data_IF_073977004739
#
_entry.id   IF_073977004739
#
_cell.length_a   1.000
_cell.length_b   1.000
_cell.length_c   1.000
_cell.angle_alpha   90.00
_cell.angle_beta   90.00
_cell.angle_gamma   90.00
#
_symmetry.space_group_name_H-M   'P 1'
#
loop_
_entity.id
_entity.type
_entity.pdbx_description
1 polymer ?
2 branched ?
3 branched ?
4 non-polymer ?
5 non-polymer ?
6 non-polymer ?
7 non-polymer ?
8 non-polymer ?
9 water ?
#
# COMPACT_ATOMS: atom_id res chain seq x y z
N UNK A 1 8.77 -14.75 -19.94
CA UNK A 1 9.63 -14.76 -21.15
C UNK A 1 10.18 -13.36 -21.49
N UNK A 2 9.33 -12.35 -21.80
CA UNK A 2 9.81 -10.96 -21.96
C UNK A 2 9.48 -10.04 -20.77
N UNK A 3 10.29 -9.00 -20.54
CA UNK A 3 9.96 -8.02 -19.54
C UNK A 3 8.66 -7.32 -19.93
N UNK A 4 7.78 -7.12 -18.98
CA UNK A 4 6.56 -6.43 -19.24
C UNK A 4 6.83 -4.95 -19.45
N UNK A 5 6.12 -4.36 -20.41
CA UNK A 5 6.13 -2.94 -20.63
C UNK A 5 4.77 -2.33 -20.37
N UNK A 6 4.76 -1.13 -19.80
CA UNK A 6 3.54 -0.43 -19.43
C UNK A 6 3.01 0.28 -20.70
N UNK A 7 2.39 -0.46 -21.59
CA UNK A 7 1.98 0.11 -22.89
C UNK A 7 0.53 0.58 -22.90
N UNK A 8 -0.27 0.25 -21.88
CA UNK A 8 -1.69 0.60 -21.83
C UNK A 8 -1.99 1.78 -20.90
N UNK A 9 -3.14 2.42 -21.13
CA UNK A 9 -3.72 3.42 -20.26
C UNK A 9 -4.66 2.73 -19.27
N UNK A 10 -5.12 3.47 -18.26
CA UNK A 10 -6.19 2.96 -17.34
C UNK A 10 -7.51 2.77 -18.02
N UNK A 11 -8.25 1.73 -17.66
CA UNK A 11 -9.62 1.60 -18.08
C UNK A 11 -10.42 2.73 -17.40
N UNK A 12 -11.56 3.05 -18.00
CA UNK A 12 -12.45 4.02 -17.39
C UNK A 12 -13.07 3.42 -16.15
N UNK A 13 -13.01 4.16 -15.07
CA UNK A 13 -13.48 3.73 -13.81
C UNK A 13 -14.83 4.34 -13.54
N UNK A 14 -15.89 3.53 -13.67
CA UNK A 14 -17.24 4.00 -13.40
C UNK A 14 -17.80 3.50 -12.07
N UNK A 15 -17.18 2.43 -11.52
CA UNK A 15 -17.47 1.91 -10.20
C UNK A 15 -16.36 0.88 -9.86
N UNK A 16 -16.56 0.19 -8.76
CA UNK A 16 -15.63 -0.78 -8.26
C UNK A 16 -16.39 -2.06 -7.96
N UNK A 17 -15.84 -3.20 -8.42
CA UNK A 17 -16.45 -4.51 -8.12
C UNK A 17 -15.53 -5.27 -7.15
N UNK A 18 -16.15 -6.18 -6.40
CA UNK A 18 -15.42 -7.03 -5.50
C UNK A 18 -14.43 -7.93 -6.30
N UNK A 19 -13.21 -8.02 -5.80
CA UNK A 19 -12.14 -8.84 -6.41
C UNK A 19 -11.70 -9.98 -5.51
N UNK A 20 -11.35 -9.68 -4.28
CA UNK A 20 -10.98 -10.71 -3.30
C UNK A 20 -11.26 -10.31 -1.89
N UNK A 21 -11.40 -11.31 -1.02
CA UNK A 21 -11.66 -11.05 0.38
C UNK A 21 -11.30 -12.30 1.12
N UNK A 22 -10.48 -12.22 2.15
CA UNK A 22 -10.07 -13.47 2.81
C UNK A 22 -10.73 -13.83 4.08
N UNK A 23 -11.44 -12.91 4.72
CA UNK A 23 -12.14 -13.24 5.93
C UNK A 23 -11.24 -13.93 6.98
N UNK A 24 -9.99 -13.49 7.08
CA UNK A 24 -9.00 -14.23 7.77
C UNK A 24 -9.28 -14.27 9.29
N UNK A 25 -9.78 -13.18 9.88
CA UNK A 25 -9.93 -13.11 11.35
C UNK A 25 -11.13 -13.98 11.76
N UNK A 26 -12.20 -13.94 10.95
CA UNK A 26 -13.33 -14.86 11.13
C UNK A 26 -12.87 -16.30 11.08
N UNK A 27 -12.15 -16.64 10.01
CA UNK A 27 -11.71 -18.04 9.84
C UNK A 27 -10.70 -18.45 10.91
N UNK A 28 -9.76 -17.54 11.21
CA UNK A 28 -8.71 -17.78 12.17
C UNK A 28 -9.13 -17.94 13.62
N UNK A 29 -10.38 -17.64 13.93
CA UNK A 29 -10.96 -17.94 15.25
C UNK A 29 -10.87 -19.41 15.62
N UNK A 30 -10.87 -20.30 14.61
CA UNK A 30 -10.79 -21.71 14.86
C UNK A 30 -9.97 -22.45 13.76
N UNK A 31 -8.91 -21.85 13.26
CA UNK A 31 -8.02 -22.50 12.30
C UNK A 31 -6.68 -21.80 12.41
N UNK A 32 -5.61 -22.40 11.82
CA UNK A 32 -4.23 -21.99 12.03
C UNK A 32 -3.82 -20.87 11.10
N UNK A 33 -4.41 -19.71 11.35
CA UNK A 33 -4.22 -18.53 10.58
C UNK A 33 -3.13 -17.67 11.24
N UNK A 34 -2.14 -17.26 10.46
CA UNK A 34 -1.06 -16.41 10.96
C UNK A 34 -1.55 -14.98 11.23
N UNK A 35 -1.04 -14.38 12.29
CA UNK A 35 -1.27 -12.96 12.55
C UNK A 35 -0.46 -12.17 11.56
N UNK A 36 -1.08 -11.15 10.97
CA UNK A 36 -0.40 -10.30 10.00
C UNK A 36 -0.68 -8.84 10.26
N UNK A 37 -0.02 -8.00 9.47
CA UNK A 37 -0.50 -6.64 9.15
C UNK A 37 0.28 -6.21 7.86
N UNK A 38 0.00 -5.00 7.41
CA UNK A 38 0.62 -4.43 6.23
C UNK A 38 0.46 -5.35 5.03
N UNK A 39 -0.78 -5.72 4.69
CA UNK A 39 -1.03 -6.55 3.53
C UNK A 39 -1.03 -5.78 2.20
N UNK A 40 -0.98 -6.54 1.12
CA UNK A 40 -1.17 -6.01 -0.26
C UNK A 40 -1.42 -7.17 -1.23
N UNK A 41 -1.57 -6.86 -2.51
CA UNK A 41 -1.89 -7.80 -3.53
C UNK A 41 -0.87 -7.51 -4.65
N UNK A 42 -0.43 -8.58 -5.30
CA UNK A 42 0.49 -8.42 -6.41
C UNK A 42 0.32 -9.58 -7.39
N UNK A 43 0.40 -9.31 -8.70
CA UNK A 43 0.19 -10.32 -9.71
C UNK A 43 1.46 -10.78 -10.38
N UNK A 44 1.52 -12.06 -10.67
CA UNK A 44 2.44 -12.66 -11.60
C UNK A 44 1.76 -12.77 -12.93
N UNK A 45 2.46 -13.17 -13.97
CA UNK A 45 1.73 -13.40 -15.27
C UNK A 45 0.64 -14.47 -15.30
N UNK A 46 0.64 -15.39 -14.36
CA UNK A 46 -0.30 -16.48 -14.35
C UNK A 46 -1.08 -16.62 -13.03
N UNK A 47 -0.92 -15.68 -12.09
CA UNK A 47 -1.61 -15.81 -10.81
C UNK A 47 -1.52 -14.47 -10.08
N UNK A 48 -2.52 -14.13 -9.29
CA UNK A 48 -2.45 -12.97 -8.40
C UNK A 48 -2.54 -13.55 -7.01
N UNK A 49 -1.80 -12.95 -6.09
CA UNK A 49 -1.69 -13.44 -4.70
C UNK A 49 -1.81 -12.28 -3.69
N UNK A 50 -2.22 -12.66 -2.48
CA UNK A 50 -2.15 -11.82 -1.29
C UNK A 50 -0.77 -11.93 -0.66
N UNK A 51 -0.33 -10.79 -0.13
CA UNK A 51 0.96 -10.61 0.54
C UNK A 51 0.68 -9.92 1.87
N UNK A 52 1.52 -10.17 2.85
CA UNK A 52 1.51 -9.43 4.09
C UNK A 52 2.73 -9.71 4.90
N UNK A 53 2.90 -8.93 5.96
CA UNK A 53 3.86 -9.23 6.98
C UNK A 53 3.34 -10.06 8.13
N UNK A 54 3.77 -11.31 8.18
CA UNK A 54 3.45 -12.20 9.27
C UNK A 54 4.05 -11.67 10.54
N UNK A 55 3.48 -12.06 11.67
CA UNK A 55 4.09 -11.84 12.97
C UNK A 55 4.67 -13.12 13.59
N UNK A 56 4.66 -14.22 12.84
CA UNK A 56 5.32 -15.42 13.30
C UNK A 56 4.60 -16.08 14.48
N UNK A 57 3.28 -16.12 14.45
CA UNK A 57 2.44 -16.80 15.45
C UNK A 57 1.06 -16.88 14.79
N UNK A 58 0.25 -17.81 15.21
CA UNK A 58 -1.16 -17.81 14.87
C UNK A 58 -1.96 -16.85 15.77
N UNK A 59 -3.16 -16.51 15.34
CA UNK A 59 -3.97 -15.57 16.08
C UNK A 59 -4.49 -16.14 17.38
N UNK A 60 -4.86 -17.42 17.39
CA UNK A 60 -5.26 -18.09 18.65
C UNK A 60 -4.07 -18.53 19.47
N UNK A 61 -2.88 -18.50 18.91
CA UNK A 61 -1.66 -18.80 19.66
C UNK A 61 -1.40 -17.80 20.78
N UNK A 62 -0.83 -18.27 21.86
CA UNK A 62 -0.39 -17.40 22.95
C UNK A 62 0.66 -16.37 22.55
N UNK A 63 1.48 -16.66 21.51
CA UNK A 63 2.44 -15.64 21.01
C UNK A 63 1.78 -14.47 20.25
N UNK A 64 0.45 -14.48 20.07
CA UNK A 64 -0.23 -13.33 19.47
C UNK A 64 -0.24 -12.11 20.42
N UNK A 65 0.02 -12.39 21.68
CA UNK A 65 0.08 -11.34 22.69
C UNK A 65 1.28 -10.49 22.40
N UNK A 66 1.07 -9.22 22.09
CA UNK A 66 2.18 -8.28 21.84
C UNK A 66 2.31 -7.84 20.37
N UNK A 67 1.41 -8.36 19.51
CA UNK A 67 1.52 -8.15 18.08
C UNK A 67 1.03 -6.80 17.62
N UNK A 68 0.60 -5.91 18.54
CA UNK A 68 0.52 -4.46 18.18
C UNK A 68 1.89 -3.90 17.69
N UNK A 69 2.99 -4.49 18.15
CA UNK A 69 4.36 -4.00 17.82
C UNK A 69 4.69 -4.28 16.38
N UNK A 70 5.40 -3.34 15.76
CA UNK A 70 5.65 -3.36 14.31
C UNK A 70 6.85 -4.14 13.89
N UNK A 71 7.89 -4.23 14.74
CA UNK A 71 9.18 -4.64 14.25
C UNK A 71 9.79 -5.63 15.20
N UNK A 72 9.89 -6.87 14.79
CA UNK A 72 10.50 -7.92 15.54
C UNK A 72 11.23 -8.87 14.56
N UNK A 73 11.96 -9.82 15.14
CA UNK A 73 12.73 -10.78 14.44
C UNK A 73 11.85 -11.93 13.94
N UNK A 74 10.54 -11.89 14.29
CA UNK A 74 9.61 -12.95 14.00
C UNK A 74 8.74 -12.65 12.81
N UNK A 75 8.99 -11.51 12.13
CA UNK A 75 8.19 -11.07 11.00
C UNK A 75 8.84 -11.51 9.70
N UNK A 76 7.97 -11.71 8.69
CA UNK A 76 8.40 -12.09 7.33
C UNK A 76 7.36 -11.68 6.29
N UNK A 77 7.80 -11.35 5.07
CA UNK A 77 6.89 -11.18 3.97
C UNK A 77 6.42 -12.56 3.53
N UNK A 78 5.10 -12.77 3.55
CA UNK A 78 4.50 -14.02 3.11
C UNK A 78 3.54 -13.74 1.96
N UNK A 79 3.33 -14.74 1.12
CA UNK A 79 2.28 -14.67 0.14
C UNK A 79 1.47 -15.92 0.19
N UNK A 80 0.24 -15.79 -0.30
CA UNK A 80 -0.70 -16.92 -0.28
C UNK A 80 -1.77 -16.76 -1.38
N UNK A 81 -2.47 -17.84 -1.72
CA UNK A 81 -3.49 -17.70 -2.79
C UNK A 81 -4.62 -16.72 -2.53
N UNK A 82 -5.00 -16.00 -3.61
CA UNK A 82 -5.98 -14.95 -3.60
C UNK A 82 -7.24 -15.41 -2.88
N UNK A 83 -7.67 -14.61 -1.90
CA UNK A 83 -8.86 -14.82 -1.08
C UNK A 83 -8.87 -15.97 -0.12
N UNK A 84 -7.79 -16.77 -0.11
CA UNK A 84 -7.53 -17.74 0.99
C UNK A 84 -7.02 -16.85 2.17
N UNK A 85 -7.08 -17.36 3.41
CA UNK A 85 -6.42 -16.68 4.49
C UNK A 85 -4.95 -17.07 4.60
N UNK A 86 -4.11 -16.28 5.31
CA UNK A 86 -2.74 -16.59 5.49
C UNK A 86 -2.51 -17.64 6.57
N UNK A 87 -2.50 -18.90 6.16
CA UNK A 87 -2.34 -20.00 7.11
C UNK A 87 -0.90 -20.45 7.26
N UNK A 88 -0.64 -21.15 8.33
CA UNK A 88 0.64 -21.74 8.56
C UNK A 88 1.00 -22.70 7.38
N UNK A 89 0.04 -23.39 6.83
CA UNK A 89 0.24 -24.48 5.90
C UNK A 89 0.22 -24.03 4.42
N UNK A 90 -0.33 -22.88 4.07
CA UNK A 90 -0.44 -22.42 2.64
C UNK A 90 0.36 -21.12 2.39
N UNK A 91 1.08 -20.60 3.37
CA UNK A 91 1.70 -19.28 3.22
C UNK A 91 3.13 -19.52 2.78
N UNK A 92 3.60 -18.82 1.77
CA UNK A 92 5.00 -18.96 1.31
C UNK A 92 5.80 -17.77 1.76
N UNK A 93 6.97 -17.99 2.37
CA UNK A 93 7.81 -16.87 2.84
C UNK A 93 8.64 -16.35 1.67
N UNK A 94 8.53 -15.07 1.37
CA UNK A 94 9.27 -14.42 0.34
C UNK A 94 10.66 -13.94 0.83
N UNK A 95 10.69 -13.42 2.06
CA UNK A 95 11.94 -12.98 2.67
C UNK A 95 11.63 -12.58 4.13
N UNK A 96 12.66 -12.33 4.88
CA UNK A 96 12.55 -12.08 6.33
C UNK A 96 12.69 -10.61 6.63
N UNK A 97 11.78 -10.08 7.48
CA UNK A 97 11.81 -8.65 7.82
C UNK A 97 10.48 -8.05 8.15
N UNK A 98 10.49 -6.74 8.34
CA UNK A 98 9.36 -5.99 8.90
C UNK A 98 8.94 -4.78 8.11
N UNK A 99 9.45 -4.70 6.86
CA UNK A 99 8.99 -3.73 5.84
C UNK A 99 9.32 -4.34 4.52
N UNK A 100 8.42 -4.20 3.55
CA UNK A 100 8.59 -4.91 2.29
C UNK A 100 7.98 -4.22 1.09
N UNK A 101 8.38 -4.75 -0.07
CA UNK A 101 7.70 -4.54 -1.33
C UNK A 101 7.98 -5.77 -2.20
N UNK A 102 7.27 -5.86 -3.33
CA UNK A 102 7.39 -7.02 -4.22
C UNK A 102 6.75 -6.67 -5.54
N UNK A 103 7.37 -7.10 -6.64
CA UNK A 103 6.75 -6.99 -7.94
C UNK A 103 7.38 -7.96 -8.95
N UNK A 104 6.61 -8.29 -9.96
CA UNK A 104 7.00 -9.19 -11.05
C UNK A 104 7.32 -8.34 -12.25
N UNK A 105 8.43 -8.65 -12.91
CA UNK A 105 8.90 -7.85 -14.03
C UNK A 105 8.49 -8.42 -15.41
N UNK A 106 7.68 -9.48 -15.39
CA UNK A 106 7.29 -10.25 -16.55
C UNK A 106 8.09 -11.52 -16.72
N UNK A 107 9.32 -11.56 -16.25
CA UNK A 107 10.15 -12.80 -16.26
C UNK A 107 10.11 -13.48 -14.91
N UNK A 108 10.42 -12.74 -13.83
CA UNK A 108 10.32 -13.29 -12.48
C UNK A 108 10.06 -12.15 -11.48
N UNK A 109 9.99 -12.53 -10.20
CA UNK A 109 9.61 -11.61 -9.14
C UNK A 109 10.79 -11.10 -8.32
N UNK A 110 10.75 -9.81 -8.00
CA UNK A 110 11.66 -9.18 -7.04
C UNK A 110 10.91 -8.95 -5.78
N UNK A 111 11.51 -9.34 -4.63
CA UNK A 111 10.92 -9.06 -3.31
C UNK A 111 11.97 -8.42 -2.46
N UNK A 112 11.57 -7.44 -1.67
CA UNK A 112 12.50 -6.70 -0.80
C UNK A 112 11.98 -6.72 0.61
N UNK A 113 12.83 -7.15 1.57
CA UNK A 113 12.52 -7.12 2.96
C UNK A 113 13.65 -6.42 3.71
N UNK A 114 13.27 -5.57 4.65
CA UNK A 114 14.17 -4.84 5.52
C UNK A 114 14.06 -5.42 6.90
N UNK A 115 15.18 -5.65 7.54
CA UNK A 115 15.20 -6.11 8.95
C UNK A 115 16.28 -5.40 9.70
N UNK A 116 16.31 -5.64 10.99
CA UNK A 116 17.34 -5.13 11.89
C UNK A 116 16.77 -4.26 13.00
N UNK A 117 17.65 -3.83 13.91
CA UNK A 117 17.25 -2.84 14.93
C UNK A 117 17.10 -1.50 14.28
N UNK A 118 16.40 -0.61 14.98
CA UNK A 118 16.11 0.69 14.43
C UNK A 118 17.29 1.47 13.87
N UNK A 119 18.44 1.39 14.52
CA UNK A 119 19.61 2.16 14.12
C UNK A 119 20.57 1.39 13.22
N UNK A 120 20.20 0.18 12.75
CA UNK A 120 21.16 -0.62 11.98
C UNK A 120 20.44 -1.59 11.00
N UNK A 121 19.40 -1.09 10.35
CA UNK A 121 18.53 -1.92 9.51
C UNK A 121 19.18 -2.08 8.14
N UNK A 122 18.80 -3.15 7.45
CA UNK A 122 19.27 -3.40 6.06
C UNK A 122 18.15 -4.01 5.22
N UNK A 123 18.13 -3.62 3.95
CA UNK A 123 17.33 -4.23 2.93
C UNK A 123 18.10 -5.36 2.19
N UNK A 124 17.41 -6.47 1.97
CA UNK A 124 17.87 -7.52 1.07
C UNK A 124 16.88 -7.62 -0.10
N UNK A 125 17.44 -7.63 -1.31
CA UNK A 125 16.66 -7.61 -2.54
C UNK A 125 16.86 -8.99 -3.13
N UNK A 126 15.73 -9.69 -3.27
CA UNK A 126 15.64 -11.01 -3.74
C UNK A 126 15.12 -10.93 -5.17
N UNK A 127 15.64 -11.77 -6.04
CA UNK A 127 15.16 -11.85 -7.43
C UNK A 127 15.17 -13.33 -7.83
N UNK A 128 14.03 -13.82 -8.34
CA UNK A 128 13.92 -15.25 -8.70
C UNK A 128 14.16 -16.10 -7.48
N UNK A 129 13.62 -15.64 -6.36
CA UNK A 129 13.74 -16.24 -5.04
C UNK A 129 15.13 -16.52 -4.51
N UNK A 130 16.07 -15.69 -4.93
CA UNK A 130 17.44 -15.73 -4.40
C UNK A 130 17.85 -14.34 -3.97
N UNK A 131 18.57 -14.21 -2.84
CA UNK A 131 19.10 -12.85 -2.57
C UNK A 131 20.17 -12.43 -3.58
N UNK A 132 20.14 -11.14 -3.97
CA UNK A 132 21.04 -10.57 -4.97
C UNK A 132 21.79 -9.35 -4.47
N UNK A 133 21.13 -8.40 -3.85
CA UNK A 133 21.70 -7.11 -3.44
C UNK A 133 21.29 -6.82 -2.02
N UNK A 134 22.16 -6.13 -1.30
CA UNK A 134 21.85 -5.67 0.02
C UNK A 134 22.16 -4.20 0.12
N UNK A 135 21.36 -3.50 0.92
CA UNK A 135 21.51 -2.04 1.12
C UNK A 135 21.42 -1.70 2.60
N UNK A 136 22.48 -1.07 3.13
CA UNK A 136 22.53 -0.76 4.54
C UNK A 136 21.82 0.56 4.81
N UNK A 137 21.31 0.68 6.01
CA UNK A 137 20.71 1.90 6.50
C UNK A 137 21.67 3.08 6.19
N UNK A 138 21.09 4.14 5.64
CA UNK A 138 21.85 5.42 5.40
C UNK A 138 21.60 6.52 6.45
N UNK A 139 20.50 6.47 7.17
CA UNK A 139 20.26 7.47 8.19
C UNK A 139 20.10 6.88 9.56
N UNK A 140 20.26 5.56 9.75
CA UNK A 140 20.16 4.98 11.10
C UNK A 140 18.89 5.22 11.90
N UNK A 141 17.75 5.27 11.18
CA UNK A 141 16.45 5.50 11.79
C UNK A 141 15.35 4.82 10.99
N UNK A 142 15.25 3.50 11.18
CA UNK A 142 14.17 2.67 10.62
C UNK A 142 14.08 2.80 9.10
N UNK A 143 15.14 2.34 8.40
CA UNK A 143 15.04 2.13 6.97
C UNK A 143 13.70 1.39 6.63
N UNK A 144 12.95 1.90 5.65
CA UNK A 144 11.59 1.38 5.39
C UNK A 144 11.08 1.69 3.99
N UNK A 145 10.10 0.92 3.53
CA UNK A 145 9.72 0.96 2.12
C UNK A 145 8.22 0.94 1.99
N UNK A 146 7.71 0.45 0.88
CA UNK A 146 6.36 0.81 0.39
C UNK A 146 5.24 0.11 1.13
N UNK A 147 5.42 -1.15 1.50
CA UNK A 147 4.32 -2.00 2.02
C UNK A 147 3.19 -2.25 1.03
N UNK A 148 3.49 -2.07 -0.27
CA UNK A 148 2.62 -2.55 -1.33
C UNK A 148 3.47 -2.77 -2.59
N UNK A 149 2.88 -3.24 -3.67
CA UNK A 149 3.70 -3.74 -4.77
C UNK A 149 4.47 -2.61 -5.45
N UNK A 150 5.64 -2.92 -5.97
CA UNK A 150 6.32 -2.03 -6.90
C UNK A 150 5.82 -2.31 -8.31
N UNK A 151 6.33 -1.54 -9.25
CA UNK A 151 5.96 -1.65 -10.64
C UNK A 151 7.25 -1.65 -11.51
N UNK A 152 7.24 -2.48 -12.55
CA UNK A 152 8.32 -2.58 -13.51
C UNK A 152 7.95 -2.13 -14.94
N UNK A 153 8.97 -1.68 -15.64
CA UNK A 153 8.85 -1.37 -17.06
C UNK A 153 10.18 -1.74 -17.78
N UNK A 154 10.07 -2.66 -18.72
CA UNK A 154 11.23 -3.21 -19.47
C UNK A 154 12.32 -3.65 -18.51
N UNK A 155 11.93 -4.29 -17.42
CA UNK A 155 12.93 -4.75 -16.45
C UNK A 155 13.32 -3.82 -15.37
N UNK A 156 12.97 -2.53 -15.48
CA UNK A 156 13.39 -1.55 -14.47
C UNK A 156 12.24 -1.42 -13.47
N UNK A 157 12.52 -1.70 -12.20
CA UNK A 157 11.51 -1.66 -11.12
C UNK A 157 11.97 -0.64 -10.11
N UNK A 158 11.41 0.58 -10.15
CA UNK A 158 11.75 1.51 -9.12
C UNK A 158 11.06 1.22 -7.81
N UNK A 159 11.74 1.60 -6.75
CA UNK A 159 11.27 1.38 -5.40
C UNK A 159 11.58 2.60 -4.56
N UNK A 160 10.63 3.02 -3.72
CA UNK A 160 10.87 4.18 -2.81
C UNK A 160 11.11 3.71 -1.44
N UNK A 161 12.23 4.18 -0.86
CA UNK A 161 12.61 3.92 0.52
C UNK A 161 12.72 5.24 1.27
N UNK A 162 12.57 5.17 2.59
CA UNK A 162 12.79 6.31 3.48
C UNK A 162 13.57 5.84 4.66
N UNK A 163 14.55 6.64 5.11
CA UNK A 163 15.30 6.34 6.34
C UNK A 163 15.41 7.69 7.08
N UNK A 164 15.12 7.73 8.37
CA UNK A 164 15.15 9.02 9.09
C UNK A 164 13.87 9.19 9.82
N UNK A 165 13.69 10.40 10.32
CA UNK A 165 12.60 10.71 11.21
C UNK A 165 11.24 10.49 10.57
N UNK A 166 10.34 9.94 11.37
CA UNK A 166 8.87 9.95 11.07
C UNK A 166 8.13 11.30 11.39
N UNK A 167 8.82 12.22 12.04
CA UNK A 167 8.20 13.47 12.56
C UNK A 167 9.06 14.72 12.29
N UNK A 168 9.69 14.77 11.12
CA UNK A 168 10.68 15.76 10.75
C UNK A 168 11.27 15.30 9.44
N UNK A 169 12.13 16.10 8.83
CA UNK A 169 12.80 15.69 7.57
C UNK A 169 13.51 14.33 7.67
N UNK A 170 13.49 13.58 6.59
CA UNK A 170 14.01 12.25 6.52
C UNK A 170 14.71 12.15 5.17
N UNK A 171 15.43 11.07 4.89
CA UNK A 171 16.12 10.89 3.61
C UNK A 171 15.49 9.76 2.81
N UNK A 172 14.76 10.17 1.81
CA UNK A 172 14.04 9.32 0.91
C UNK A 172 14.84 9.18 -0.37
N UNK A 173 14.92 7.94 -0.83
CA UNK A 173 15.63 7.57 -2.05
C UNK A 173 14.76 6.69 -2.96
N UNK A 174 14.93 6.89 -4.27
CA UNK A 174 14.31 6.09 -5.31
C UNK A 174 15.43 5.25 -5.94
N UNK A 175 15.33 3.95 -5.76
CA UNK A 175 16.22 3.00 -6.31
C UNK A 175 15.62 2.41 -7.56
N UNK A 176 16.42 2.27 -8.60
CA UNK A 176 15.99 1.67 -9.83
C UNK A 176 16.69 0.32 -9.96
N UNK A 177 15.93 -0.76 -9.81
CA UNK A 177 16.49 -2.11 -9.81
C UNK A 177 16.24 -2.73 -11.16
N UNK A 178 17.12 -3.66 -11.53
CA UNK A 178 16.84 -4.53 -12.70
C UNK A 178 17.52 -5.87 -12.43
N UNK A 179 16.75 -6.95 -12.46
CA UNK A 179 17.27 -8.27 -12.05
C UNK A 179 17.81 -8.28 -10.64
N UNK A 180 17.20 -7.47 -9.77
CA UNK A 180 17.72 -7.34 -8.41
C UNK A 180 18.96 -6.53 -8.18
N UNK A 181 19.49 -5.92 -9.23
CA UNK A 181 20.73 -5.09 -9.15
C UNK A 181 20.37 -3.64 -9.21
N UNK A 182 21.17 -2.82 -8.54
CA UNK A 182 20.93 -1.41 -8.53
C UNK A 182 21.46 -0.79 -9.83
N UNK A 183 20.59 -0.24 -10.65
CA UNK A 183 21.02 0.55 -11.79
C UNK A 183 21.41 1.94 -11.38
N UNK A 184 20.69 2.51 -10.42
CA UNK A 184 20.85 3.93 -10.07
C UNK A 184 19.98 4.15 -8.86
N UNK A 185 20.31 5.16 -8.07
CA UNK A 185 19.40 5.71 -7.11
C UNK A 185 19.48 7.21 -7.11
N UNK A 186 18.40 7.87 -6.70
CA UNK A 186 18.32 9.32 -6.64
C UNK A 186 17.72 9.73 -5.32
N UNK A 187 18.19 10.85 -4.78
CA UNK A 187 17.47 11.41 -3.61
C UNK A 187 16.16 12.02 -4.08
N UNK A 188 15.15 12.00 -3.22
CA UNK A 188 13.86 12.60 -3.49
C UNK A 188 14.07 14.04 -3.97
N UNK A 189 13.27 14.43 -4.95
CA UNK A 189 13.24 15.78 -5.50
C UNK A 189 11.77 16.21 -5.55
N UNK A 190 11.58 17.47 -5.93
CA UNK A 190 10.25 18.10 -6.06
C UNK A 190 9.84 18.69 -4.73
N UNK A 191 8.54 18.80 -4.52
CA UNK A 191 8.01 19.59 -3.40
C UNK A 191 7.44 18.79 -2.28
N UNK A 192 7.42 17.44 -2.41
CA UNK A 192 7.01 16.62 -1.27
C UNK A 192 8.00 16.80 -0.12
N UNK A 193 7.49 17.06 1.09
CA UNK A 193 8.34 17.37 2.25
C UNK A 193 8.68 16.16 3.12
N UNK A 194 7.92 15.07 2.96
CA UNK A 194 8.09 13.82 3.73
C UNK A 194 7.36 12.71 2.95
N UNK A 195 8.01 11.54 2.85
CA UNK A 195 7.48 10.38 2.09
C UNK A 195 7.58 9.10 2.87
N UNK A 196 6.48 8.37 2.92
CA UNK A 196 6.46 7.03 3.43
C UNK A 196 5.48 6.19 2.64
N UNK A 197 5.69 4.87 2.60
CA UNK A 197 4.66 3.93 2.17
C UNK A 197 3.98 4.26 0.84
N UNK A 198 4.78 4.46 -0.19
CA UNK A 198 4.22 4.75 -1.50
C UNK A 198 3.42 3.61 -2.07
N UNK A 199 2.24 3.96 -2.58
CA UNK A 199 1.39 3.06 -3.32
C UNK A 199 1.42 3.38 -4.80
N UNK A 200 1.86 2.43 -5.63
CA UNK A 200 2.22 2.76 -7.01
C UNK A 200 1.44 1.95 -8.06
N UNK A 201 1.34 2.51 -9.26
CA UNK A 201 0.72 1.87 -10.44
C UNK A 201 1.42 2.44 -11.67
N UNK A 202 1.28 1.74 -12.77
CA UNK A 202 2.01 1.98 -14.02
C UNK A 202 1.01 2.12 -15.16
N UNK A 203 1.21 3.11 -16.02
CA UNK A 203 0.43 3.18 -17.26
C UNK A 203 1.17 4.09 -18.23
N UNK A 204 1.12 3.73 -19.52
CA UNK A 204 1.73 4.55 -20.58
C UNK A 204 3.16 4.96 -20.19
N UNK A 205 3.97 3.98 -19.78
CA UNK A 205 5.41 4.12 -19.46
C UNK A 205 5.76 5.13 -18.38
N UNK A 206 4.83 5.38 -17.46
CA UNK A 206 5.09 6.23 -16.34
C UNK A 206 4.53 5.50 -15.10
N UNK A 207 5.20 5.64 -13.96
CA UNK A 207 4.76 5.04 -12.72
C UNK A 207 4.37 6.21 -11.79
N UNK A 208 3.20 6.13 -11.18
CA UNK A 208 2.65 7.12 -10.24
C UNK A 208 2.51 6.48 -8.89
N UNK A 209 3.05 7.15 -7.88
CA UNK A 209 3.01 6.72 -6.49
C UNK A 209 2.32 7.75 -5.62
N UNK A 210 1.35 7.32 -4.82
CA UNK A 210 0.65 8.16 -3.85
C UNK A 210 1.14 7.70 -2.48
N UNK A 211 1.67 8.62 -1.69
CA UNK A 211 2.37 8.27 -0.50
C UNK A 211 1.76 8.93 0.74
N UNK A 212 2.44 8.83 1.85
CA UNK A 212 2.05 9.33 3.16
C UNK A 212 3.14 10.31 3.61
N UNK A 213 2.75 11.56 3.80
CA UNK A 213 3.58 12.60 4.50
C UNK A 213 3.22 12.47 5.94
N UNK A 214 4.01 11.76 6.72
CA UNK A 214 3.69 11.55 8.11
C UNK A 214 3.92 12.83 8.98
N UNK A 215 4.77 13.72 8.51
CA UNK A 215 5.26 14.83 9.31
C UNK A 215 4.20 15.92 9.41
N UNK A 216 3.77 16.44 8.28
CA UNK A 216 2.86 17.57 8.30
C UNK A 216 1.58 17.47 7.47
N UNK A 217 1.62 16.79 6.35
CA UNK A 217 0.55 16.82 5.34
C UNK A 217 -0.65 15.89 5.58
N UNK A 218 -1.86 16.41 5.43
CA UNK A 218 -3.06 15.63 5.36
C UNK A 218 -3.56 15.47 3.93
N UNK A 219 -2.95 16.23 3.02
CA UNK A 219 -3.02 15.91 1.56
C UNK A 219 -1.87 14.88 1.32
N UNK A 220 -1.93 14.08 0.26
CA UNK A 220 -0.92 13.02 0.07
C UNK A 220 0.08 13.49 -0.92
N UNK A 221 1.36 13.22 -0.63
CA UNK A 221 2.36 13.45 -1.65
C UNK A 221 2.27 12.45 -2.82
N UNK A 222 2.66 12.88 -4.01
CA UNK A 222 2.66 12.05 -5.20
C UNK A 222 4.02 12.12 -5.80
N UNK A 223 4.58 10.96 -6.10
CA UNK A 223 5.84 10.84 -6.87
C UNK A 223 5.54 10.29 -8.26
N UNK A 224 6.02 10.91 -9.33
CA UNK A 224 5.84 10.38 -10.66
C UNK A 224 7.21 10.03 -11.22
N UNK A 225 7.34 8.79 -11.70
CA UNK A 225 8.63 8.22 -12.07
C UNK A 225 8.60 7.85 -13.53
N UNK A 226 9.65 8.24 -14.23
CA UNK A 226 9.85 7.79 -15.60
C UNK A 226 10.88 6.68 -15.55
N UNK A 227 10.45 5.43 -15.76
CA UNK A 227 11.38 4.31 -15.54
C UNK A 227 12.36 4.09 -16.70
N UNK A 228 12.21 4.82 -17.81
CA UNK A 228 13.11 4.75 -18.94
C UNK A 228 14.26 5.72 -18.70
N UNK A 229 13.95 6.99 -18.47
CA UNK A 229 14.94 8.01 -18.08
C UNK A 229 15.49 7.81 -16.67
N UNK A 230 14.78 7.07 -15.83
CA UNK A 230 15.15 6.91 -14.43
C UNK A 230 15.26 8.24 -13.71
N UNK A 231 14.20 9.06 -13.90
CA UNK A 231 14.02 10.31 -13.20
C UNK A 231 12.63 10.39 -12.62
N UNK A 232 12.47 11.32 -11.68
CA UNK A 232 11.19 11.51 -11.06
C UNK A 232 10.92 12.94 -10.63
N UNK A 233 9.68 13.19 -10.24
CA UNK A 233 9.34 14.41 -9.56
C UNK A 233 8.33 14.15 -8.48
N UNK A 234 8.02 15.18 -7.71
CA UNK A 234 7.06 15.04 -6.61
C UNK A 234 6.30 16.31 -6.38
N UNK A 235 5.10 16.14 -5.79
CA UNK A 235 4.19 17.22 -5.43
C UNK A 235 3.19 16.63 -4.48
N UNK A 236 2.11 17.34 -4.21
CA UNK A 236 1.00 16.83 -3.42
C UNK A 236 -0.21 16.83 -4.35
N UNK A 237 -1.19 16.01 -3.99
CA UNK A 237 -2.50 16.12 -4.57
C UNK A 237 -3.09 17.52 -4.19
N UNK A 238 -3.36 18.33 -5.23
CA UNK A 238 -3.94 19.69 -5.13
C UNK A 238 -5.33 19.76 -4.45
N UNK A 239 -6.13 18.73 -4.67
CA UNK A 239 -7.51 18.72 -4.25
C UNK A 239 -7.76 19.01 -2.78
N UNK A 240 -8.80 19.80 -2.47
CA UNK A 240 -9.24 19.96 -1.10
C UNK A 240 -9.90 18.72 -0.52
N UNK A 241 -10.12 17.67 -1.32
CA UNK A 241 -10.61 16.41 -0.73
C UNK A 241 -9.39 15.71 -0.11
N UNK A 242 -9.19 15.87 1.20
CA UNK A 242 -8.00 15.37 1.89
C UNK A 242 -8.08 13.87 2.22
N UNK A 243 -6.97 13.15 2.00
CA UNK A 243 -7.07 11.68 2.01
C UNK A 243 -6.17 10.95 2.96
N UNK A 244 -5.39 11.69 3.78
CA UNK A 244 -4.71 11.07 4.89
C UNK A 244 -5.62 10.84 6.09
N UNK A 245 -5.06 10.24 7.14
CA UNK A 245 -5.79 9.98 8.39
C UNK A 245 -4.84 9.86 9.52
N UNK A 246 -5.06 10.58 10.63
CA UNK A 246 -6.15 11.57 10.82
C UNK A 246 -5.90 12.84 10.01
N UNK A 247 -6.92 13.68 9.91
CA UNK A 247 -6.85 14.84 9.06
C UNK A 247 -7.83 15.92 9.55
N UNK A 248 -7.65 17.16 9.11
CA UNK A 248 -8.68 18.16 9.44
C UNK A 248 -9.89 17.99 8.55
N UNK A 249 -10.96 18.75 8.78
CA UNK A 249 -12.06 18.79 7.82
C UNK A 249 -11.64 19.31 6.48
N UNK A 250 -12.36 18.89 5.44
CA UNK A 250 -11.97 19.27 4.10
C UNK A 250 -12.20 20.79 3.89
N UNK A 251 -11.25 21.49 3.31
CA UNK A 251 -11.40 22.89 2.95
C UNK A 251 -12.01 23.00 1.59
N UNK A 252 -11.97 24.20 1.04
CA UNK A 252 -12.48 24.48 -0.26
C UNK A 252 -11.34 24.56 -1.22
N UNK A 253 -10.14 24.82 -0.73
CA UNK A 253 -9.01 24.89 -1.64
C UNK A 253 -7.83 24.17 -0.97
N UNK A 254 -7.15 23.33 -1.75
CA UNK A 254 -6.07 22.53 -1.21
C UNK A 254 -4.71 23.15 -1.50
N UNK A 255 -3.65 22.36 -1.33
CA UNK A 255 -2.27 22.78 -1.62
C UNK A 255 -1.58 21.80 -2.57
N UNK A 256 -0.97 22.35 -3.63
CA UNK A 256 -0.29 21.61 -4.70
C UNK A 256 1.19 21.30 -4.36
N UNK A 257 1.84 22.18 -3.60
CA UNK A 257 3.28 22.09 -3.36
C UNK A 257 3.70 22.24 -1.93
N UNK A 258 2.75 22.00 -1.03
CA UNK A 258 3.06 22.02 0.37
C UNK A 258 2.14 21.12 1.08
N UNK A 259 2.49 20.68 2.27
CA UNK A 259 1.59 19.91 3.08
C UNK A 259 0.43 20.73 3.54
N UNK A 260 -0.76 20.12 3.57
CA UNK A 260 -1.96 20.77 4.08
C UNK A 260 -1.95 20.52 5.58
N UNK A 261 -1.89 21.59 6.39
CA UNK A 261 -1.62 21.41 7.82
C UNK A 261 -2.87 21.07 8.62
N UNK A 262 -2.70 20.76 9.88
CA UNK A 262 -3.82 20.55 10.81
C UNK A 262 -3.63 19.30 11.61
N UNK A 263 -2.80 18.38 11.13
CA UNK A 263 -2.36 17.21 11.93
C UNK A 263 -0.91 16.94 11.65
N UNK A 264 -0.19 16.59 12.71
CA UNK A 264 1.26 16.38 12.65
C UNK A 264 1.54 14.98 13.12
N UNK A 265 2.63 14.46 12.58
CA UNK A 265 3.25 13.26 13.11
C UNK A 265 2.29 12.11 13.14
N UNK A 266 1.53 11.93 12.07
CA UNK A 266 0.72 10.77 12.03
C UNK A 266 0.20 10.63 10.63
N UNK A 267 -0.38 9.46 10.34
CA UNK A 267 -0.90 9.24 8.97
C UNK A 267 -1.32 7.80 8.79
N UNK A 268 -1.62 7.44 7.55
CA UNK A 268 -1.92 6.08 7.17
C UNK A 268 -1.52 5.87 5.69
N UNK A 269 -1.05 4.68 5.34
CA UNK A 269 -0.77 4.36 3.92
C UNK A 269 -2.05 4.39 3.14
N UNK A 270 -2.06 5.03 1.96
CA UNK A 270 -3.22 5.12 1.13
C UNK A 270 -2.82 5.18 -0.33
N UNK A 271 -3.80 5.47 -1.18
CA UNK A 271 -3.52 5.49 -2.62
C UNK A 271 -4.48 6.36 -3.37
N UNK A 272 -4.17 6.53 -4.66
CA UNK A 272 -5.12 7.09 -5.58
C UNK A 272 -4.81 6.67 -7.00
N UNK A 273 -5.77 6.87 -7.92
CA UNK A 273 -5.50 6.81 -9.37
C UNK A 273 -5.75 8.17 -9.93
N UNK A 274 -4.75 8.72 -10.56
CA UNK A 274 -4.71 10.13 -11.01
C UNK A 274 -4.61 10.10 -12.51
N UNK A 275 -5.72 10.31 -13.17
CA UNK A 275 -5.82 10.09 -14.61
C UNK A 275 -6.87 11.07 -15.19
N UNK A 276 -6.60 12.35 -14.98
CA UNK A 276 -7.46 13.43 -15.40
C UNK A 276 -8.86 13.30 -14.88
N UNK A 277 -9.84 13.32 -15.77
CA UNK A 277 -11.20 13.22 -15.30
C UNK A 277 -11.47 11.82 -14.70
N UNK A 278 -10.71 10.83 -15.13
CA UNK A 278 -10.81 9.45 -14.60
C UNK A 278 -9.99 9.31 -13.26
N UNK A 279 -10.19 10.23 -12.30
CA UNK A 279 -9.39 10.24 -11.12
C UNK A 279 -10.25 9.82 -9.94
N UNK A 280 -9.74 8.86 -9.18
CA UNK A 280 -10.39 8.36 -8.00
C UNK A 280 -9.46 8.34 -6.79
N UNK A 281 -9.95 8.80 -5.64
CA UNK A 281 -9.18 8.90 -4.42
C UNK A 281 -9.78 7.97 -3.40
N UNK A 282 -8.96 7.23 -2.65
CA UNK A 282 -9.45 6.51 -1.51
C UNK A 282 -9.20 7.26 -0.21
N UNK A 283 -10.06 7.06 0.77
CA UNK A 283 -9.81 7.60 2.13
C UNK A 283 -10.66 6.88 3.17
N UNK A 284 -10.23 7.00 4.42
CA UNK A 284 -11.05 6.63 5.54
C UNK A 284 -12.24 7.60 5.56
N UNK A 285 -13.39 7.14 6.06
CA UNK A 285 -14.51 8.03 6.20
C UNK A 285 -14.28 8.95 7.42
N UNK A 286 -13.84 8.41 8.55
CA UNK A 286 -13.54 9.19 9.75
C UNK A 286 -12.32 10.07 9.48
N UNK A 287 -12.39 11.32 9.97
CA UNK A 287 -11.20 12.21 10.02
C UNK A 287 -10.30 11.92 11.18
N UNK A 288 -10.79 11.14 12.13
CA UNK A 288 -10.04 10.96 13.37
C UNK A 288 -9.37 9.59 13.55
N UNK A 289 -9.94 8.55 12.96
CA UNK A 289 -9.43 7.21 13.21
C UNK A 289 -9.57 6.40 11.91
N UNK A 290 -9.00 5.22 11.89
CA UNK A 290 -9.04 4.36 10.74
C UNK A 290 -10.34 3.57 10.71
N UNK A 291 -11.41 4.28 10.43
CA UNK A 291 -12.71 3.68 10.25
C UNK A 291 -13.37 4.15 9.00
N UNK A 292 -14.07 3.17 8.44
CA UNK A 292 -14.63 3.33 7.16
C UNK A 292 -13.64 3.47 6.01
N UNK A 293 -14.19 3.34 4.83
CA UNK A 293 -13.39 3.52 3.64
C UNK A 293 -14.29 3.83 2.52
N UNK A 294 -13.88 4.82 1.74
CA UNK A 294 -14.63 5.22 0.56
C UNK A 294 -13.72 5.60 -0.60
N UNK A 295 -14.29 5.49 -1.80
CA UNK A 295 -13.66 5.92 -3.05
C UNK A 295 -14.47 7.11 -3.56
N UNK A 296 -13.78 8.19 -3.92
CA UNK A 296 -14.37 9.39 -4.50
C UNK A 296 -13.78 9.69 -5.84
N UNK A 297 -14.66 9.98 -6.80
CA UNK A 297 -14.23 10.39 -8.10
C UNK A 297 -14.01 11.91 -8.00
N UNK A 298 -12.78 12.36 -8.21
CA UNK A 298 -12.42 13.75 -8.01
C UNK A 298 -11.67 14.13 -9.28
N UNK A 299 -12.38 14.62 -10.30
CA UNK A 299 -11.73 14.95 -11.54
C UNK A 299 -10.58 15.92 -11.40
N UNK A 300 -9.46 15.59 -12.00
CA UNK A 300 -8.27 16.38 -11.91
C UNK A 300 -7.75 16.69 -10.55
N UNK A 301 -7.93 15.79 -9.59
CA UNK A 301 -7.47 15.99 -8.19
C UNK A 301 -6.01 16.40 -8.09
N UNK A 302 -5.17 15.81 -8.94
CA UNK A 302 -3.77 16.06 -8.87
C UNK A 302 -3.43 17.52 -9.17
N UNK A 303 -4.15 18.11 -10.11
CA UNK A 303 -3.77 19.41 -10.62
C UNK A 303 -4.75 20.57 -10.30
N UNK A 304 -5.96 20.27 -9.81
CA UNK A 304 -7.01 21.29 -9.58
C UNK A 304 -7.22 21.44 -8.09
N UNK A 305 -6.74 22.58 -7.54
CA UNK A 305 -6.84 22.82 -6.10
C UNK A 305 -8.21 23.22 -5.56
N UNK A 306 -9.21 23.16 -6.40
CA UNK A 306 -10.60 23.26 -5.92
C UNK A 306 -11.49 22.07 -6.30
N UNK A 307 -10.89 21.00 -6.85
CA UNK A 307 -11.66 19.82 -7.29
C UNK A 307 -12.38 19.14 -6.17
N UNK A 308 -13.65 18.81 -6.41
CA UNK A 308 -14.49 18.15 -5.44
C UNK A 308 -15.14 16.86 -6.07
N UNK A 309 -15.75 16.02 -5.24
CA UNK A 309 -16.29 14.75 -5.77
C UNK A 309 -17.46 14.90 -6.74
N UNK A 310 -17.40 14.17 -7.84
CA UNK A 310 -18.55 14.03 -8.74
C UNK A 310 -19.25 12.68 -8.63
N UNK A 311 -18.68 11.73 -7.88
CA UNK A 311 -19.26 10.38 -7.77
C UNK A 311 -18.52 9.71 -6.65
N UNK A 312 -19.11 8.66 -6.08
CA UNK A 312 -18.42 7.90 -5.11
C UNK A 312 -18.90 6.48 -4.85
N UNK A 313 -18.20 5.79 -3.98
CA UNK A 313 -18.59 4.44 -3.58
C UNK A 313 -18.11 4.16 -2.19
N UNK A 314 -19.02 3.73 -1.31
CA UNK A 314 -18.66 3.27 0.03
C UNK A 314 -18.09 1.82 -0.05
N UNK A 315 -16.93 1.61 0.53
CA UNK A 315 -16.26 0.29 0.58
C UNK A 315 -16.42 -0.35 1.93
N UNK A 316 -16.19 0.44 2.98
CA UNK A 316 -16.33 -0.05 4.35
C UNK A 316 -17.10 1.05 5.11
N UNK A 317 -18.10 0.65 5.89
CA UNK A 317 -18.92 1.62 6.67
C UNK A 317 -18.09 2.24 7.75
N UNK A 318 -18.44 3.48 8.12
CA UNK A 318 -17.70 4.17 9.20
C UNK A 318 -17.85 3.50 10.56
N UNK A 319 -18.78 2.55 10.69
CA UNK A 319 -18.90 1.76 11.90
C UNK A 319 -18.03 0.49 11.87
N UNK A 320 -17.16 0.34 10.86
CA UNK A 320 -16.22 -0.79 10.77
C UNK A 320 -14.80 -0.29 10.62
N UNK A 321 -13.86 -1.08 11.12
CA UNK A 321 -12.46 -0.72 11.06
C UNK A 321 -11.82 -0.93 9.67
N UNK A 322 -10.99 0.04 9.30
CA UNK A 322 -10.21 -0.02 8.05
C UNK A 322 -8.74 -0.08 8.43
N UNK A 323 -7.91 0.55 7.65
CA UNK A 323 -6.48 0.46 7.86
C UNK A 323 -5.74 0.94 6.62
N UNK A 324 -4.56 0.38 6.38
CA UNK A 324 -3.74 0.72 5.22
C UNK A 324 -4.53 0.39 3.96
N UNK A 325 -4.22 1.10 2.89
CA UNK A 325 -4.79 0.77 1.58
C UNK A 325 -3.72 1.05 0.52
N UNK A 326 -3.81 0.35 -0.60
CA UNK A 326 -2.81 0.43 -1.66
C UNK A 326 -3.32 -0.04 -2.98
N UNK A 327 -2.52 0.29 -4.00
CA UNK A 327 -2.87 -0.01 -5.36
C UNK A 327 -2.12 -1.23 -5.92
N UNK A 328 -2.77 -1.91 -6.86
CA UNK A 328 -2.07 -2.93 -7.68
C UNK A 328 -2.89 -3.03 -8.96
N UNK A 329 -2.31 -3.60 -10.02
CA UNK A 329 -3.10 -4.00 -11.19
C UNK A 329 -2.54 -5.32 -11.74
N UNK A 330 -3.41 -6.01 -12.46
CA UNK A 330 -3.01 -7.17 -13.20
C UNK A 330 -2.49 -6.69 -14.59
N UNK A 331 -1.18 -6.45 -14.67
CA UNK A 331 -0.49 -6.03 -15.89
C UNK A 331 -0.52 -7.09 -16.99
N UNK A 332 -0.94 -8.31 -16.67
CA UNK A 332 -0.92 -9.40 -17.66
C UNK A 332 -2.32 -9.83 -18.09
N UNK A 333 -3.32 -9.02 -17.77
CA UNK A 333 -4.72 -9.32 -18.13
C UNK A 333 -4.89 -9.12 -19.65
N UNK A 334 -5.96 -9.62 -20.20
CA UNK A 334 -6.22 -9.43 -21.64
C UNK A 334 -6.88 -8.04 -21.86
N UNK A 335 -6.89 -7.50 -23.07
CA UNK A 335 -7.72 -6.33 -23.35
C UNK A 335 -6.88 -5.10 -23.56
N UNK A 336 -7.52 -3.97 -23.64
CA UNK A 336 -6.87 -2.81 -24.19
C UNK A 336 -6.41 -1.84 -23.14
N UNK A 337 -6.72 -2.08 -21.87
CA UNK A 337 -6.46 -1.06 -20.83
C UNK A 337 -6.13 -1.79 -19.55
N UNK A 338 -5.41 -1.17 -18.65
CA UNK A 338 -5.17 -1.74 -17.31
C UNK A 338 -6.32 -1.39 -16.37
N UNK A 339 -6.84 -2.39 -15.67
CA UNK A 339 -7.94 -2.25 -14.76
C UNK A 339 -7.38 -1.90 -13.38
N UNK A 340 -7.64 -0.69 -12.93
CA UNK A 340 -7.27 -0.25 -11.60
C UNK A 340 -7.80 -1.18 -10.49
N UNK A 341 -6.97 -1.51 -9.53
CA UNK A 341 -7.37 -2.30 -8.35
C UNK A 341 -6.80 -1.71 -7.10
N UNK A 342 -7.40 -2.05 -5.98
CA UNK A 342 -6.88 -1.66 -4.68
C UNK A 342 -7.28 -2.66 -3.62
N UNK A 343 -6.59 -2.62 -2.51
CA UNK A 343 -6.97 -3.40 -1.30
C UNK A 343 -7.19 -2.41 -0.14
N UNK A 344 -7.91 -2.84 0.89
CA UNK A 344 -7.96 -2.16 2.19
C UNK A 344 -7.70 -3.23 3.24
N UNK A 345 -6.76 -2.92 4.12
CA UNK A 345 -6.45 -3.69 5.27
C UNK A 345 -7.54 -3.39 6.36
N UNK A 346 -8.18 -4.43 6.91
CA UNK A 346 -9.23 -4.31 7.96
C UNK A 346 -8.64 -4.72 9.26
N UNK A 347 -8.13 -3.76 9.99
CA UNK A 347 -7.41 -4.04 11.26
C UNK A 347 -8.37 -4.37 12.37
N UNK A 348 -8.03 -5.45 13.08
CA UNK A 348 -8.76 -5.85 14.24
C UNK A 348 -7.83 -5.99 15.38
N UNK A 349 -8.39 -5.79 16.57
CA UNK A 349 -7.65 -5.95 17.81
C UNK A 349 -7.05 -4.63 18.18
N UNK A 350 -5.87 -4.65 18.77
CA UNK A 350 -5.34 -3.43 19.37
C UNK A 350 -4.87 -2.41 18.32
N UNK A 351 -4.97 -1.11 18.60
CA UNK A 351 -5.35 -0.53 19.92
C UNK A 351 -6.82 -0.26 20.12
N UNK A 352 -7.63 -0.35 19.08
CA UNK A 352 -8.99 0.08 19.19
C UNK A 352 -9.85 -0.92 19.85
N UNK A 353 -9.52 -2.19 19.72
CA UNK A 353 -10.26 -3.25 20.34
C UNK A 353 -9.35 -3.95 21.33
N UNK A 354 -9.25 -3.39 22.54
CA UNK A 354 -8.25 -3.82 23.49
C UNK A 354 -8.67 -4.87 24.46
N UNK A 355 -9.86 -5.44 24.28
CA UNK A 355 -10.15 -6.67 25.00
C UNK A 355 -9.34 -7.86 24.56
N UNK A 356 -8.74 -7.80 23.36
CA UNK A 356 -7.82 -8.87 22.94
C UNK A 356 -6.43 -8.32 23.11
N UNK A 357 -5.45 -9.22 23.22
CA UNK A 357 -4.06 -8.84 23.35
C UNK A 357 -3.29 -8.76 22.01
N UNK A 358 -3.97 -9.07 20.93
CA UNK A 358 -3.36 -9.09 19.61
C UNK A 358 -3.86 -7.95 18.71
N UNK A 359 -3.12 -7.78 17.60
CA UNK A 359 -3.52 -6.97 16.50
C UNK A 359 -3.30 -7.85 15.21
N UNK A 360 -4.30 -7.86 14.36
CA UNK A 360 -4.17 -8.55 13.06
C UNK A 360 -5.10 -7.84 12.08
N UNK A 361 -5.34 -8.41 10.89
CA UNK A 361 -6.17 -7.80 9.94
C UNK A 361 -6.78 -8.86 9.03
N UNK A 362 -7.77 -8.47 8.27
CA UNK A 362 -8.10 -9.22 7.05
C UNK A 362 -7.98 -8.30 5.87
N UNK A 363 -8.32 -8.80 4.70
CA UNK A 363 -8.15 -8.06 3.46
C UNK A 363 -9.44 -8.07 2.69
N UNK A 364 -9.74 -6.91 2.13
CA UNK A 364 -10.71 -6.77 1.06
C UNK A 364 -10.04 -6.05 -0.13
N UNK A 365 -10.41 -6.44 -1.33
CA UNK A 365 -9.89 -5.84 -2.57
C UNK A 365 -10.93 -5.75 -3.65
N UNK A 366 -10.84 -4.67 -4.44
CA UNK A 366 -11.73 -4.38 -5.53
C UNK A 366 -10.95 -3.99 -6.77
N UNK A 367 -11.59 -4.12 -7.95
CA UNK A 367 -11.09 -3.59 -9.18
C UNK A 367 -12.18 -2.76 -9.86
N UNK A 368 -11.77 -1.93 -10.84
CA UNK A 368 -12.72 -1.01 -11.47
C UNK A 368 -13.56 -1.73 -12.46
N UNK A 369 -14.79 -1.21 -12.64
CA UNK A 369 -15.69 -1.60 -13.68
C UNK A 369 -16.04 -0.37 -14.55
N UNK A 370 -16.27 -0.63 -15.83
CA UNK A 370 -16.82 0.40 -16.74
C UNK A 370 -18.34 0.46 -16.63
N UNK A 371 -18.96 -0.49 -15.92
CA UNK A 371 -20.36 -0.33 -15.50
C UNK A 371 -20.48 0.59 -14.30
N UNK A 372 -21.70 1.07 -14.07
CA UNK A 372 -22.08 1.74 -12.82
C UNK A 372 -22.74 0.72 -11.89
N UNK A 373 -21.92 0.00 -11.14
CA UNK A 373 -22.41 -1.10 -10.29
C UNK A 373 -22.93 -0.62 -8.94
N UNK A 374 -23.93 -1.32 -8.45
CA UNK A 374 -24.42 -1.23 -7.10
C UNK A 374 -23.30 -1.45 -6.10
N UNK A 375 -23.41 -0.76 -4.97
CA UNK A 375 -22.41 -0.86 -3.93
C UNK A 375 -22.87 -1.71 -2.71
N UNK A 376 -21.96 -2.51 -2.16
CA UNK A 376 -22.16 -3.07 -0.81
C UNK A 376 -21.04 -2.53 0.07
N UNK A 377 -21.09 -2.82 1.36
CA UNK A 377 -19.97 -2.55 2.22
C UNK A 377 -19.36 -3.86 2.60
N UNK A 378 -18.06 -3.83 2.91
CA UNK A 378 -17.28 -5.08 3.06
C UNK A 378 -16.47 -5.08 4.36
N UNK A 379 -17.12 -5.42 5.48
CA UNK A 379 -16.37 -5.39 6.73
C UNK A 379 -15.56 -6.65 6.98
N UNK A 380 -14.68 -6.60 7.97
CA UNK A 380 -13.89 -7.79 8.33
C UNK A 380 -14.81 -8.97 8.66
N UNK A 381 -15.81 -8.69 9.49
CA UNK A 381 -16.84 -9.64 9.86
C UNK A 381 -16.62 -10.49 11.08
N UNK A 382 -15.48 -10.39 11.78
CA UNK A 382 -15.22 -11.22 12.94
C UNK A 382 -15.91 -10.53 14.16
N UNK A 383 -16.38 -11.31 15.11
CA UNK A 383 -16.83 -10.87 16.43
C UNK A 383 -15.75 -11.04 17.44
N UNK A 384 -15.24 -9.90 17.92
CA UNK A 384 -14.18 -9.88 18.93
C UNK A 384 -14.53 -10.66 20.16
N UNK A 385 -15.80 -10.62 20.53
CA UNK A 385 -16.28 -11.34 21.73
C UNK A 385 -15.96 -12.83 21.66
N UNK A 386 -15.91 -13.39 20.43
CA UNK A 386 -15.59 -14.82 20.31
C UNK A 386 -14.18 -15.22 20.75
N UNK A 387 -13.30 -14.24 20.71
CA UNK A 387 -11.91 -14.40 21.04
C UNK A 387 -11.62 -14.16 22.52
N UNK A 388 -12.62 -13.78 23.29
CA UNK A 388 -12.43 -13.53 24.72
C UNK A 388 -12.55 -14.83 25.47
X LIG B 1 25.77 -1.69 13.52
X LIG B 1 26.44 -1.55 14.91
X LIG B 1 27.95 -1.62 14.85
X LIG B 1 28.32 -2.91 14.15
X LIG B 1 27.66 -2.95 12.76
X LIG B 1 27.99 -4.21 11.98
X LIG B 1 25.44 0.16 16.35
X LIG B 1 25.31 1.68 16.39
X LIG B 1 26.15 -0.20 15.29
X LIG B 1 28.46 -1.61 16.19
X LIG B 1 29.75 -2.91 14.04
X LIG B 1 26.26 -2.91 12.99
X LIG B 1 27.65 -5.37 12.73
X LIG B 1 24.95 -0.61 17.18
X LIG B 2 30.27 -4.15 14.42
X LIG B 2 31.64 -4.42 13.80
X LIG B 2 32.15 -5.77 14.24
X LIG B 2 32.24 -5.80 15.74
X LIG B 2 30.89 -5.38 16.27
X LIG B 2 30.80 -5.34 17.79
X LIG B 2 31.83 -3.47 11.56
X LIG B 2 31.69 -3.66 10.06
X LIG B 2 31.54 -4.47 12.38
X LIG B 2 33.34 -6.11 13.54
X LIG B 2 32.51 -7.14 16.18
X LIG B 2 30.46 -4.08 15.79
X LIG B 2 31.70 -4.27 18.17
X LIG B 2 32.21 -2.42 12.01
X LIG B 3 33.71 -7.28 16.92
X LIG B 3 33.65 -8.60 17.69
X LIG B 3 34.97 -8.85 18.42
X LIG B 3 36.12 -8.62 17.46
X LIG B 3 36.07 -7.24 16.83
X LIG B 3 37.25 -7.09 15.91
X LIG B 3 33.46 -9.65 16.73
X LIG B 3 34.96 -10.21 18.84
X LIG B 3 37.37 -8.79 18.05
X LIG B 3 34.85 -7.14 16.06
X LIG B 3 37.31 -5.74 15.48
X LIG B 4 35.50 -10.34 20.14
X LIG B 4 35.68 -11.80 20.47
X LIG B 4 34.31 -12.46 20.55
X LIG B 4 33.50 -11.81 21.63
X LIG B 4 33.38 -10.35 21.34
X LIG B 4 32.74 -9.70 22.55
X LIG B 4 36.36 -11.69 21.73
X LIG B 4 34.37 -13.84 20.77
X LIG B 4 32.19 -12.35 21.72
X LIG B 4 34.67 -9.73 21.10
X LIG B 4 32.34 -8.44 22.03
X LIG B 5 36.72 -12.93 22.29
X LIG B 5 37.35 -12.64 23.66
X LIG B 5 38.70 -11.95 23.40
X LIG B 5 39.58 -12.80 22.52
X LIG B 5 38.84 -13.10 21.19
X LIG B 5 39.75 -13.93 20.32
X LIG B 5 37.55 -13.89 24.35
X LIG B 5 39.33 -11.77 24.66
X LIG B 5 40.82 -12.11 22.24
X LIG B 5 37.58 -13.74 21.50
X LIG B 5 40.24 -15.10 21.02
X LIG B 6 36.61 -14.14 25.40
X LIG B 6 37.23 -15.34 26.14
X LIG B 6 37.18 -16.57 25.22
X LIG B 6 35.75 -16.78 24.71
X LIG B 6 35.22 -15.52 24.01
X LIG B 6 33.75 -15.58 23.59
X LIG B 6 36.43 -15.62 27.31
X LIG B 6 37.48 -17.76 25.97
X LIG B 6 35.59 -17.98 23.92
X LIG B 6 35.28 -14.42 24.92
X LIG B 6 32.91 -15.64 24.76
X LIG B 7 38.28 -5.03 16.30
X LIG B 7 38.18 -3.55 15.98
X LIG B 7 38.86 -3.29 14.65
X LIG B 7 40.25 -3.84 14.64
X LIG B 7 40.36 -5.31 15.03
X LIG B 7 41.84 -5.76 15.10
X LIG B 7 38.82 -2.86 17.04
X LIG B 7 38.91 -1.89 14.40
X LIG B 7 40.59 -3.69 13.30
X LIG B 7 39.65 -5.48 16.24
X LIG B 7 42.69 -5.39 16.25
X LIG B 8 38.14 -1.35 13.26
X LIG B 8 38.49 0.15 13.05
X LIG B 8 37.81 1.07 14.10
X LIG B 8 36.32 0.80 14.30
X LIG B 8 36.04 -0.73 14.38
X LIG B 8 34.54 -1.05 14.45
X LIG B 8 38.16 0.54 11.70
X LIG B 8 37.95 2.44 13.72
X LIG B 8 35.89 1.46 15.50
X LIG B 8 36.68 -1.41 13.27
X LIG B 8 34.16 -2.11 15.39
X LIG C 1 9.29 -4.49 -23.92
X LIG C 1 9.10 -5.77 -24.69
X LIG C 1 10.44 -6.43 -25.00
X LIG C 1 11.35 -5.43 -25.69
X LIG C 1 11.41 -4.11 -24.87
X LIG C 1 12.28 -2.98 -25.45
X LIG C 1 7.23 -7.36 -24.35
X LIG C 1 6.41 -8.28 -23.48
X LIG C 1 8.29 -6.68 -23.89
X LIG C 1 10.16 -7.61 -25.71
X LIG C 1 12.71 -5.90 -25.71
X LIG C 1 10.07 -3.58 -24.64
X LIG C 1 11.73 -2.62 -26.69
X LIG C 1 6.93 -7.22 -25.50
X LIG C 2 13.16 -6.63 -26.88
X LIG C 2 14.70 -6.78 -26.84
X LIG C 2 15.23 -7.61 -28.06
X LIG C 2 14.51 -8.99 -28.14
X LIG C 2 12.98 -8.74 -28.12
X LIG C 2 12.13 -10.00 -28.24
X LIG C 2 15.37 -4.34 -27.05
X LIG C 2 16.09 -3.27 -26.31
X LIG C 2 15.36 -5.51 -26.43
X LIG C 2 16.62 -7.88 -27.91
X LIG C 2 14.96 -9.85 -29.23
X LIG C 2 12.61 -7.97 -26.93
X LIG C 2 12.02 -10.75 -27.02
X LIG C 2 14.85 -4.13 -28.14
X LIG D 1 -16.88 2.28 15.35
X LIG D 1 -16.00 2.57 14.58
X LIG D 1 -15.31 1.43 13.88
X LIG D 1 -15.65 3.81 14.27
X LIG D 1 -16.24 5.02 14.89
X LIG D 1 -17.05 5.79 13.87
X LIG D 1 -17.55 7.14 14.47
X LIG D 1 -18.50 6.91 15.46
X LIG D 1 -15.11 5.97 15.34
X LIG D 1 -15.64 7.19 15.91
X LIG D 1 -16.39 8.03 15.04
X LIG D 1 -16.88 9.04 15.80
X LIG D 1 -15.49 8.71 13.98
X LIG D 1 -16.01 9.16 12.92
X LIG D 1 -14.25 8.82 14.23
X LIG D 1 -14.19 5.50 16.46
X LIG D 1 -15.01 5.03 17.52
X LIG D 1 -13.27 6.64 16.96
X LIG D 1 -13.00 7.68 15.95
X LIG D 1 -11.98 6.08 17.50
X LIG D 1 -12.31 5.19 18.57
X LIG E 1 -0.15 -10.65 27.69
X LIG E 1 -0.89 -11.19 28.90
X LIG E 1 -1.03 -10.21 30.11
X LIG E 1 0.21 -9.36 30.36
X LIG E 1 0.60 -8.80 28.96
X LIG E 1 1.70 -7.76 28.96
X LIG E 1 -2.63 -12.78 28.24
X LIG E 1 -4.03 -13.03 27.75
X LIG E 1 -2.22 -11.53 28.42
X LIG E 1 -1.32 -11.02 31.25
X LIG E 1 -0.02 -8.32 31.37
X LIG E 1 0.97 -9.87 28.06
X LIG E 1 2.90 -8.43 29.32
X LIG E 1 -1.87 -13.69 28.46
X LIG F 1 -0.13 12.87 7.58
X LIG G 1 0.00 1.50 11.30
X LIG G 1 0.97 2.32 11.15
X LIG G 1 0.74 3.55 11.15
X LIG G 1 2.24 1.90 10.95
X LIG G 1 2.66 0.45 10.87
X LIG G 1 2.74 -0.03 12.15
X LIG G 1 4.01 0.11 10.24
X LIG G 1 3.27 2.85 10.79
X LIG G 1 4.54 2.47 10.18
X LIG G 1 5.55 3.55 10.49
X LIG G 1 5.06 4.94 10.04
X LIG G 1 5.96 6.13 10.46
X LIG G 1 7.27 6.04 9.90
X LIG G 1 5.76 3.60 11.90
X LIG G 1 5.05 1.10 10.65
X LIG G 1 6.24 0.70 9.86
X LIG G 1 7.41 0.44 10.43
X LIG G 1 7.64 0.54 11.63
X LIG G 1 8.52 0.06 9.52
X LIG G 1 4.90 4.92 8.63
X LIG H 1 -0.04 1.43 10.67
X LIG H 1 0.89 2.26 10.41
X LIG H 1 0.82 3.46 10.75
X LIG H 1 2.14 1.83 9.69
X LIG H 1 2.41 0.38 10.03
X LIG H 1 1.98 0.22 11.31
X LIG H 1 3.87 -0.07 9.97
X LIG H 1 3.11 2.63 10.35
X LIG H 1 4.47 2.36 10.01
X LIG H 1 5.34 3.39 10.70
X LIG H 1 4.92 4.79 10.31
X LIG H 1 5.79 5.84 11.02
X LIG H 1 6.94 6.16 10.24
X LIG H 1 5.15 3.27 12.12
X LIG H 1 4.88 0.95 10.44
X LIG H 1 6.10 0.67 9.68
X LIG H 1 7.33 0.71 10.16
X LIG H 1 7.60 0.97 11.33
X LIG H 1 8.40 0.39 9.16
X LIG H 1 4.99 4.91 8.89
#
# INVERSE_FOLDING_TARGET
RDFNNLTKGLCTINSWHIYGKDNAVRIGEDSDVLVTREPYVSCDPDECRFYALSQGTTIRGKHSNGTIHDRSQYRALISWPLSSPPTVYNSRVECIGWSSTSCHDGKTRMSICISGPNNNASAVIWYNRRPVTEINTWARNILRTQESECVCHNGVCPVVFTDGSATGPAETRIYYFKEGKILKWEPLAGTAKHIEECSCYGERAEITCTCRDNWQGSNRPVIRIDPVAMTHTSQYICSPVLTDNPRPNDPTVGKCNDPYPGNNNNGVKGFSYLDGVNTWLGRTISIASRSGYEMLKVPNALTDDKSKPTQGQTIVLNTDWSGYSGSFMDYWAEGECYRACFYVELIRGRPKEDKVWWTSNSIVSMCSSTEFLGQWDWPDGAKIEYFL
NAG C1 C2 C3 C4 C5 C6 C7 C8 N2 O3 O4 O5 O6 O7
NAG C1 C2 C3 C4 C5 C6 C7 C8 N2 O3 O4 O5 O6 O7
BMA C1 C2 C3 C4 C5 C6 O2 O3 O4 O5 O6
MAN C1 C2 C3 C4 C5 C6 O2 O3 O4 O5 O6
MAN C1 C2 C3 C4 C5 C6 O2 O3 O4 O5 O6
MAN C1 C2 C3 C4 C5 C6 O2 O3 O4 O5 O6
MAN C1 C2 C3 C4 C5 C6 O2 O3 O4 O5 O6
MAN C1 C2 C3 C4 C5 C6 O2 O3 O4 O5 O6
NAG C1 C2 C3 C4 C5 C6 C7 C8 N2 O3 O4 O5 O6 O7
NAG C1 C2 C3 C4 C5 C6 C7 C8 N2 O3 O4 O5 O6 O7
9SG O10 C10 C11 N5 C5 C4 C3 FAI C6 O6 C2 FAJ C1 O1A O1B C7 O7 C8 O8 C9 O9
NAG C1 C2 C3 C4 C5 C6 C7 C8 N2 O3 O4 O5 O6 O7
CA CA
9WM O1B C1 O1A C2 C3 F1 C4 O6 C6 C7 C8 C9 O9 O7 C5 N5 C10 O10 C11 O8
9VP O1B C1 O1A C2 C3 F1 C4 O6 C6 C7 C8 C9 O9 O7 C5 N5 C10 O10 C11 O8
#
